data_IF_359501907218
#
_entry.id   IF_359501907218
#
_cell.length_a   1.000
_cell.length_b   1.000
_cell.length_c   1.000
_cell.angle_alpha   90.00
_cell.angle_beta   90.00
_cell.angle_gamma   90.00
#
_symmetry.space_group_name_H-M   'P 1'
#
loop_
_entity.id
_entity.type
_entity.pdbx_description
1 polymer ?
#
# COMPACT_ATOMS: atom_id res chain seq x y z
N UNK A 1 8.52 -4.09 -19.15
CA UNK A 1 6.95 -3.78 -18.79
C UNK A 1 6.67 -3.61 -17.64
N UNK A 2 5.53 -2.82 -17.33
CA UNK A 2 5.60 -2.13 -15.94
C UNK A 2 4.19 -2.52 -15.52
N UNK A 3 3.56 -2.68 -14.28
CA UNK A 3 1.74 -2.68 -14.36
C UNK A 3 1.77 -2.04 -13.03
N UNK A 4 0.62 -1.78 -12.76
CA UNK A 4 0.38 -0.65 -11.61
C UNK A 4 -0.67 -1.38 -10.96
N UNK A 5 -0.57 -1.08 -9.63
CA UNK A 5 -2.09 -1.87 -8.93
C UNK A 5 -2.07 -0.40 -8.25
N UNK A 6 -3.56 -0.08 -8.16
CA UNK A 6 -4.03 1.22 -7.42
C UNK A 6 -5.22 0.89 -6.38
N UNK A 7 -5.01 1.15 -5.46
CA UNK A 7 -5.85 0.65 -4.00
C UNK A 7 -6.42 2.12 -3.32
N UNK A 8 -8.24 2.36 -3.55
CA UNK A 8 -8.30 3.92 -2.97
C UNK A 8 -8.90 3.45 -1.94
N UNK A 9 -8.96 4.41 -1.13
CA UNK A 9 -9.98 4.55 0.35
C UNK A 9 -9.35 3.16 1.24
N UNK A 10 -8.32 2.94 1.35
CA UNK A 10 -7.23 2.46 2.63
C UNK A 10 -7.73 3.08 3.87
N UNK A 11 -8.07 2.50 4.89
CA UNK A 11 -8.39 3.59 5.87
C UNK A 11 -7.60 2.84 6.99
N UNK A 12 -6.21 4.13 6.69
CA UNK A 12 -5.42 4.17 7.60
C UNK A 12 -4.19 5.23 7.25
N UNK A 13 -3.68 5.85 8.03
CA UNK A 13 -3.42 7.16 7.80
C UNK A 13 -2.01 6.95 6.48
N UNK A 14 -1.77 8.07 5.76
CA UNK A 14 -0.98 8.39 4.42
C UNK A 14 0.70 7.96 5.38
N UNK A 15 0.94 8.45 6.88
CA UNK A 15 2.07 8.47 7.10
C UNK A 15 2.59 7.43 7.92
N UNK A 16 1.17 6.42 8.26
CA UNK A 16 1.61 5.31 8.43
C UNK A 16 1.86 4.33 8.15
N UNK A 17 1.08 4.36 6.39
CA UNK A 17 1.51 3.57 5.01
C UNK A 17 3.09 3.56 4.46
N UNK A 18 2.68 5.51 4.64
CA UNK A 18 4.75 6.03 3.78
C UNK A 18 5.78 5.41 5.09
N UNK A 19 5.44 4.96 6.00
CA UNK A 19 6.57 4.35 7.13
C UNK A 19 7.15 3.21 6.84
N UNK A 20 5.86 2.23 6.18
CA UNK A 20 6.14 0.92 5.53
C UNK A 20 6.79 0.63 4.20
N UNK A 21 6.52 1.38 3.44
CA UNK A 21 6.24 1.92 1.68
C UNK A 21 7.59 1.78 1.76
N UNK A 22 8.32 2.76 2.80
CA UNK A 22 10.01 3.05 2.17
C UNK A 22 11.09 1.67 2.58
N UNK A 23 10.27 1.09 3.37
CA UNK A 23 11.40 -0.57 3.08
C UNK A 23 11.18 -0.87 2.47
N UNK A 24 10.24 -0.90 1.04
CA UNK A 24 10.23 -1.92 -0.20
C UNK A 24 10.54 -1.13 -1.53
N UNK A 25 10.70 -0.08 -1.24
CA UNK A 25 11.40 1.32 -2.38
C UNK A 25 12.31 0.29 -2.97
N UNK A 26 11.97 0.44 -4.30
CA UNK A 26 13.34 0.12 -4.75
C UNK A 26 14.08 -1.67 -5.26
N UNK A 27 13.02 -2.25 -4.16
CA UNK A 27 13.48 -3.45 -3.59
C UNK A 27 12.64 -5.07 -4.78
N UNK A 28 13.49 -5.94 -4.40
CA UNK A 28 12.73 -7.04 -5.11
C UNK A 28 11.58 -7.36 -4.95
N UNK A 29 10.22 -7.88 -5.42
CA UNK A 29 9.14 -8.44 -5.33
C UNK A 29 9.16 -9.45 -3.95
N UNK A 30 10.36 -10.14 -4.78
CA UNK A 30 10.63 -11.59 -3.60
C UNK A 30 10.96 -10.75 -1.64
N UNK A 31 11.90 -9.73 -2.28
CA UNK A 31 12.41 -9.45 -0.74
C UNK A 31 11.46 -8.44 -0.04
N UNK A 32 10.78 -7.47 -1.00
CA UNK A 32 9.48 -6.81 -0.48
C UNK A 32 8.35 -7.57 0.32
N UNK A 33 8.20 -8.79 -0.61
CA UNK A 33 6.88 -10.00 -0.09
C UNK A 33 7.60 -10.31 1.67
N UNK A 34 8.88 -10.52 1.62
CA UNK A 34 9.33 -11.07 3.09
C UNK A 34 9.61 -10.26 4.09
N UNK A 35 9.87 -8.93 3.68
CA UNK A 35 10.13 -7.83 4.44
C UNK A 35 8.55 -7.33 5.55
N UNK A 36 7.53 -7.48 3.93
CA UNK A 36 5.97 -6.69 4.50
C UNK A 36 5.57 -8.22 5.68
N UNK A 37 5.89 -9.06 5.14
CA UNK A 37 5.51 -10.23 6.28
C UNK A 37 5.91 -10.52 7.54
N UNK A 38 7.31 -10.34 7.67
CA UNK A 38 7.48 -9.99 9.15
C UNK A 38 7.55 -8.79 9.82
N UNK A 39 7.18 -7.79 9.28
CA UNK A 39 6.44 -6.83 9.60
C UNK A 39 5.29 -6.46 10.29
N UNK A 40 5.62 -6.21 11.45
CA UNK A 40 3.75 -6.57 12.27
C UNK A 40 3.32 -5.34 12.38
N UNK A 41 2.87 -4.49 11.29
CA UNK A 41 2.20 -3.40 11.24
C UNK A 41 0.77 -3.74 10.72
N UNK A 42 0.08 -2.62 10.56
CA UNK A 42 -1.34 -3.02 9.95
C UNK A 42 -1.46 -2.39 8.21
N UNK A 43 -0.51 -1.62 8.21
CA UNK A 43 0.07 -1.37 6.68
C UNK A 43 0.62 -2.10 5.81
N UNK A 44 1.35 -2.85 6.62
CA UNK A 44 2.26 -4.44 5.53
C UNK A 44 0.98 -4.91 4.74
N UNK A 45 0.12 -5.29 5.38
CA UNK A 45 -0.76 -6.40 4.82
C UNK A 45 -1.58 -5.32 4.04
N UNK A 46 -2.06 -4.32 3.41
CA UNK A 46 -2.73 -3.53 2.76
C UNK A 46 -1.43 -3.58 1.47
N UNK A 47 0.32 -3.52 1.62
CA UNK A 47 1.05 -3.14 1.37
C UNK A 47 1.08 -4.29 0.19
N UNK A 48 1.13 -5.37 1.34
CA UNK A 48 1.61 -6.63 0.67
C UNK A 48 -0.19 -7.15 -0.26
N UNK A 49 -0.61 -6.96 0.18
CA UNK A 49 -1.96 -7.16 -1.02
C UNK A 49 -1.87 -6.37 -2.03
N UNK A 50 -1.86 -5.36 -2.24
CA UNK A 50 -1.16 -4.54 -3.41
C UNK A 50 -0.17 -5.03 -4.59
N UNK A 51 0.86 -5.59 -3.74
CA UNK A 51 2.08 -6.00 -4.21
C UNK A 51 1.32 -6.80 -5.14
N UNK A 52 0.39 -8.24 -4.21
CA UNK A 52 0.55 -9.51 -5.21
C UNK A 52 -0.44 -9.17 -6.37
N UNK A 53 -1.25 -8.01 -5.99
CA UNK A 53 -2.71 -7.74 -7.44
C UNK A 53 -1.56 -7.27 -8.52
N UNK A 54 -0.96 -6.15 -7.82
CA UNK A 54 0.33 -5.87 -9.38
C UNK A 54 1.22 -7.16 -9.60
N UNK A 55 1.62 -8.25 -9.21
CA UNK A 55 2.54 -9.37 -9.84
C UNK A 55 1.42 -9.90 -10.94
N UNK A 56 0.22 -10.30 -10.60
CA UNK A 56 -1.04 -10.73 -11.05
C UNK A 56 -1.33 -9.75 -12.15
N UNK A 57 -1.54 -8.54 -12.05
CA UNK A 57 -1.80 -7.78 -13.06
C UNK A 57 -0.85 -8.21 -14.21
N UNK A 58 0.71 -7.92 -14.13
CA UNK A 58 2.22 -8.34 -15.39
C UNK A 58 1.39 -9.31 -15.68
N UNK A 59 1.54 -10.70 -14.85
CA UNK A 59 1.35 -11.89 -15.17
C UNK A 59 0.46 -12.00 -16.29
N UNK A 60 -0.89 -11.09 -16.10
CA UNK A 60 -2.39 -11.26 -17.09
C UNK A 60 -1.87 -10.69 -18.33
N UNK A 61 -1.47 -9.32 -17.90
CA UNK A 61 -1.44 -8.74 -19.30
C UNK A 61 -0.21 -8.86 -20.63
N UNK A 62 1.08 -9.51 -19.78
CA UNK A 62 1.60 -10.30 -20.90
C UNK A 62 1.98 -11.34 -21.26
N UNK A 63 0.71 -12.36 -20.74
CA UNK A 63 0.95 -14.21 -20.90
C UNK A 63 2.33 -14.26 -20.79
N UNK A 64 3.05 -14.04 -19.81
CA UNK A 64 4.69 -14.34 -19.94
C UNK A 64 4.86 -14.71 -18.46
N UNK A 65 4.73 -15.90 -17.57
CA UNK A 65 4.80 -16.23 -16.25
C UNK A 65 6.10 -15.23 -15.92
N UNK A 66 6.28 -14.15 -15.41
CA UNK A 66 7.27 -13.64 -14.76
C UNK A 66 7.69 -14.17 -13.63
N UNK A 67 8.71 -14.72 -12.74
CA UNK A 67 9.32 -15.36 -11.93
C UNK A 67 9.41 -14.09 -11.04
N UNK A 68 9.13 -14.05 -9.75
CA UNK A 68 8.86 -12.91 -8.51
C UNK A 68 10.42 -11.82 -8.46
N UNK A 69 11.38 -13.17 -9.10
CA UNK A 69 13.10 -12.82 -8.81
C UNK A 69 13.37 -11.79 -9.76
N UNK A 70 12.56 -11.61 -10.82
CA UNK A 70 12.59 -10.50 -11.98
C UNK A 70 11.60 -9.40 -12.05
N UNK A 71 11.34 -9.10 -10.72
CA UNK A 71 9.86 -8.12 -10.87
C UNK A 71 10.86 -7.35 -9.38
N UNK A 72 11.10 -6.41 -9.84
CA UNK A 72 10.67 -4.72 -8.77
C UNK A 72 10.07 -4.00 -8.69
N UNK A 73 9.98 -4.03 -7.04
CA UNK A 73 9.35 -2.97 -6.82
C UNK A 73 9.53 -0.94 -7.79
N UNK A 74 9.14 -0.64 -8.65
CA UNK A 74 9.70 0.65 -9.43
C UNK A 74 9.05 1.87 -8.66
N UNK A 75 7.75 1.68 -8.22
CA UNK A 75 7.26 3.15 -7.37
C UNK A 75 6.39 2.58 -6.26
N UNK A 76 6.55 3.69 -5.65
CA UNK A 76 4.94 3.54 -4.63
C UNK A 76 4.71 4.85 -4.10
N UNK A 77 3.55 5.00 -4.56
CA UNK A 77 2.79 6.25 -3.89
C UNK A 77 1.86 6.21 -3.12
N UNK A 78 2.01 6.82 -1.82
CA UNK A 78 1.16 6.78 -0.73
C UNK A 78 0.17 8.54 -0.97
N UNK A 79 -0.87 8.33 -1.34
CA UNK A 79 -1.76 9.57 -1.45
C UNK A 79 -2.95 10.03 -0.42
N UNK A 80 -3.33 10.85 0.01
CA UNK A 80 -3.92 10.86 1.24
C UNK A 80 -5.18 11.28 0.57
N UNK A 81 -6.48 10.80 0.93
CA UNK A 81 -7.89 10.49 0.57
C UNK A 81 -8.56 10.95 1.21
N UNK A 82 -9.98 11.04 1.06
CA UNK A 82 -10.79 12.05 1.47
C UNK A 82 -10.72 11.49 3.51
N UNK A 83 -10.71 12.72 4.05
CA UNK A 83 -11.21 12.69 5.43
C UNK A 83 -12.22 12.75 6.04
N UNK A 84 -12.71 10.97 6.60
CA UNK A 84 -13.89 11.02 7.43
C UNK A 84 -13.96 11.57 8.53
N UNK A 85 -15.08 13.02 9.03
CA UNK A 85 -14.96 13.46 9.98
C UNK A 85 -15.87 12.35 11.08
N UNK A 86 -15.57 12.36 12.47
CA UNK A 86 -16.23 11.80 13.23
C UNK A 86 -15.96 12.97 14.69
N UNK A 87 -17.59 12.31 15.20
CA UNK A 87 -17.57 13.33 16.40
C UNK A 87 -17.50 12.06 17.93
N UNK A 88 -16.92 12.46 18.95
CA UNK A 88 -17.00 11.58 19.86
C UNK A 88 -17.51 12.12 21.28
N UNK A 89 -18.14 11.93 21.93
CA UNK A 89 -18.12 12.95 23.13
C UNK A 89 -17.05 12.70 24.45
N UNK A 90 -17.19 14.30 25.06
CA UNK A 90 -16.05 14.84 25.44
C UNK A 90 -16.56 15.16 26.64
N UNK A 91 -16.19 15.18 27.88
CA UNK A 91 -16.09 15.47 29.29
C UNK A 91 -17.00 16.86 29.50
N UNK A 92 -18.00 17.39 30.07
CA UNK A 92 -18.86 18.35 29.94
C UNK A 92 -20.11 18.61 28.69
N UNK A 93 -19.97 17.58 28.34
CA UNK A 93 -21.33 17.20 27.44
C UNK A 93 -20.74 18.35 25.50
N UNK A 94 -19.58 18.41 25.77
CA UNK A 94 -18.31 19.08 24.29
C UNK A 94 -18.60 17.62 23.73
N UNK A 95 -18.22 17.55 22.16
CA UNK A 95 -18.13 16.91 20.98
C UNK A 95 -16.67 17.31 20.75
N UNK A 96 -16.01 15.95 20.89
CA UNK A 96 -14.34 16.08 20.06
C UNK A 96 -14.55 15.60 18.80
N UNK A 97 -13.89 16.73 17.56
CA UNK A 97 -13.75 15.78 16.51
C UNK A 97 -12.77 15.07 15.86
N UNK A 98 -12.87 13.73 15.47
CA UNK A 98 -11.98 12.84 15.17
C UNK A 98 -12.43 13.04 13.62
N UNK A 99 -11.01 13.11 13.40
CA UNK A 99 -10.63 12.28 11.91
C UNK A 99 -10.35 10.83 11.44
N UNK A 100 -11.23 10.68 10.72
CA UNK A 100 -10.66 9.21 10.19
C UNK A 100 -10.13 9.53 8.92
N UNK A 101 -8.79 9.05 8.53
CA UNK A 101 -8.13 9.03 7.35
C UNK A 101 -8.12 8.33 6.59
N UNK A 102 -8.26 8.58 5.12
CA UNK A 102 -7.93 7.59 4.69
C UNK A 102 -6.54 7.92 3.67
N UNK A 103 -6.06 6.75 2.86
CA UNK A 103 -5.29 6.53 2.11
C UNK A 103 -4.95 6.07 0.46
N UNK A 104 -4.51 6.44 -0.48
CA UNK A 104 -4.70 5.64 -1.64
C UNK A 104 -3.27 5.19 -2.13
N UNK A 105 -3.25 4.06 -2.28
CA UNK A 105 -1.96 3.81 -2.75
C UNK A 105 -1.97 2.56 -4.11
N UNK A 106 -0.69 3.20 -4.55
CA UNK A 106 0.14 3.09 -6.32
C UNK A 106 1.19 2.36 -6.09
N UNK A 107 0.80 1.04 -6.69
CA UNK A 107 2.37 0.41 -6.63
C UNK A 107 2.64 0.45 -7.98
N UNK A 108 4.01 0.85 -8.42
CA UNK A 108 4.27 -0.22 -10.18
C UNK A 108 5.39 -1.14 -9.80
N UNK A 109 4.78 -1.77 -10.39
CA UNK A 109 6.03 -3.12 -10.70
C UNK A 109 6.65 -3.25 -11.81
N UNK A 110 8.31 -3.45 -12.10
CA UNK A 110 8.39 -3.07 -13.23
C UNK A 110 9.57 -4.87 -13.37
N UNK A 111 9.62 -5.01 -14.50
CA UNK A 111 10.41 -6.51 -15.18
C UNK A 111 12.01 -5.54 -15.63
N UNK A 112 12.84 -6.32 -14.92
CA UNK A 112 14.07 -5.80 -15.62
C UNK A 112 14.68 -7.24 -15.79
#
# INVERSE_FOLDING_TARGET
MEATCKVKYVRQSPYKIRFVADLIRGKKVVDAINILSSTNKKASQFLLKSINSAVANINYHDDANFENDNLYVKKVLIDGGPTIKRFRPAAMGRAVPIKKRTSHITIVIENK
#
